data_IF_487270258439
#
_entry.id   IF_487270258439
#
_cell.length_a   1.000
_cell.length_b   1.000
_cell.length_c   1.000
_cell.angle_alpha   90.00
_cell.angle_beta   90.00
_cell.angle_gamma   90.00
#
_symmetry.space_group_name_H-M   'P 1'
#
loop_
_entity.id
_entity.type
_entity.pdbx_description
1 polymer ?
#
# COMPACT_ATOMS: atom_id res chain seq x y z
N UNK A 1 -20.63 12.95 21.43
CA UNK A 1 -20.32 11.20 21.36
C UNK A 1 -20.13 11.11 22.65
N UNK A 2 -20.75 10.17 23.27
CA UNK A 2 -20.30 9.19 24.41
C UNK A 2 -18.70 8.60 25.06
N UNK A 3 -17.89 9.20 26.08
CA UNK A 3 -16.69 8.64 26.06
C UNK A 3 -16.62 7.63 26.78
N UNK A 4 -16.14 6.16 26.05
CA UNK A 4 -16.03 4.71 27.06
C UNK A 4 -14.78 4.74 27.21
N UNK A 5 -14.62 4.88 28.35
CA UNK A 5 -13.10 4.59 28.88
C UNK A 5 -13.37 2.75 29.17
N UNK A 6 -12.53 2.50 28.05
CA UNK A 6 -11.45 0.91 28.77
C UNK A 6 -10.56 0.91 29.42
N UNK A 7 -10.28 -0.62 30.38
CA UNK A 7 -9.26 -0.40 30.83
C UNK A 7 -8.49 -1.75 30.56
N UNK A 8 -7.55 -1.75 29.81
CA UNK A 8 -6.53 -3.15 29.18
C UNK A 8 -5.99 -3.64 30.46
N UNK A 9 -5.09 -4.60 30.43
CA UNK A 9 -4.50 -5.68 31.23
C UNK A 9 -3.37 -5.96 30.31
N UNK A 10 -2.17 -4.89 30.58
CA UNK A 10 -1.43 -4.57 29.47
C UNK A 10 0.06 -5.76 30.05
N UNK A 11 0.07 -6.32 31.26
CA UNK A 11 1.37 -7.21 31.90
C UNK A 11 1.70 -8.27 31.07
N UNK A 12 2.62 -7.68 30.65
CA UNK A 12 3.20 -8.88 29.52
C UNK A 12 3.17 -8.66 27.84
N UNK A 13 2.31 -7.95 27.59
CA UNK A 13 1.53 -7.66 26.67
C UNK A 13 2.77 -6.98 25.62
N UNK A 14 2.72 -8.04 24.32
CA UNK A 14 3.18 -8.41 23.28
C UNK A 14 5.03 -8.64 23.62
N UNK A 15 5.12 -9.21 24.81
CA UNK A 15 6.74 -9.47 25.19
C UNK A 15 6.58 -10.70 24.55
N UNK A 16 8.32 -10.46 23.70
CA UNK A 16 8.63 -11.07 22.95
C UNK A 16 7.99 -11.78 21.28
N UNK A 17 7.27 -10.92 20.80
CA UNK A 17 7.44 -10.84 19.69
C UNK A 17 7.99 -9.99 19.11
N UNK A 18 8.53 -10.89 17.74
CA UNK A 18 9.47 -10.37 16.40
C UNK A 18 8.99 -9.26 16.35
N UNK A 19 7.44 -9.11 16.02
CA UNK A 19 7.10 -7.63 15.23
C UNK A 19 6.20 -7.83 16.08
N UNK A 20 5.65 -6.49 16.95
CA UNK A 20 4.74 -6.72 17.34
C UNK A 20 3.54 -5.24 17.32
N UNK A 21 2.32 -5.88 16.53
CA UNK A 21 1.56 -4.99 16.25
C UNK A 21 0.65 -4.85 16.71
N UNK A 22 0.70 -3.58 17.84
CA UNK A 22 -0.31 -3.16 18.90
C UNK A 22 -1.86 -2.73 18.60
N UNK A 23 -2.05 -2.46 17.26
CA UNK A 23 -3.11 -2.51 16.90
C UNK A 23 -4.25 -3.77 16.85
N UNK A 24 -3.46 -4.20 16.00
CA UNK A 24 -3.87 -5.68 15.52
C UNK A 24 -4.01 -6.56 17.23
N UNK A 25 -3.34 -6.87 17.69
CA UNK A 25 -3.23 -7.55 19.53
C UNK A 25 -4.54 -6.75 20.26
N UNK A 26 -4.85 -5.57 20.13
CA UNK A 26 -6.02 -4.93 20.72
C UNK A 26 -7.34 -5.10 19.98
N UNK A 27 -7.27 -5.64 19.00
CA UNK A 27 -8.54 -6.02 17.58
C UNK A 27 -8.79 -4.38 17.36
N UNK A 28 -7.90 -3.67 17.24
CA UNK A 28 -8.46 -2.64 16.33
C UNK A 28 -7.90 -2.44 15.51
N UNK A 29 -8.94 -2.45 14.06
CA UNK A 29 -8.77 -2.04 12.50
C UNK A 29 -8.96 -0.46 12.79
N UNK A 30 -8.07 -0.25 12.04
CA UNK A 30 -7.53 1.42 11.65
C UNK A 30 -8.72 1.48 10.28
N UNK A 31 -9.37 2.85 10.59
CA UNK A 31 -10.83 2.49 9.50
C UNK A 31 -9.94 2.89 7.89
N UNK A 32 -9.94 1.76 6.91
CA UNK A 32 -9.60 2.31 5.61
C UNK A 32 -10.57 2.78 4.65
N UNK A 33 -10.14 3.60 3.44
CA UNK A 33 -11.12 3.74 2.98
C UNK A 33 -11.56 2.92 2.10
N UNK A 34 -12.91 2.61 1.68
CA UNK A 34 -13.25 1.85 0.32
C UNK A 34 -12.67 2.10 -0.72
N UNK A 35 -11.87 1.46 -1.43
CA UNK A 35 -11.26 1.68 -2.84
C UNK A 35 -12.11 1.26 -3.88
N UNK A 36 -12.64 2.14 -4.87
CA UNK A 36 -13.61 1.30 -5.73
C UNK A 36 -12.84 0.86 -6.65
N UNK A 37 -12.99 -0.38 -7.06
CA UNK A 37 -12.31 -1.25 -8.25
C UNK A 37 -12.37 -0.50 -9.57
N UNK A 38 -12.13 0.55 -9.68
CA UNK A 38 -12.35 1.44 -10.93
C UNK A 38 -10.47 1.59 -11.29
N UNK A 39 -10.40 1.26 -12.51
CA UNK A 39 -9.21 1.19 -13.04
C UNK A 39 -8.98 2.54 -13.54
N UNK A 40 -7.75 3.31 -13.19
CA UNK A 40 -6.86 4.65 -13.36
C UNK A 40 -5.93 4.47 -14.04
N UNK A 41 -4.73 3.74 -14.41
CA UNK A 41 -3.88 3.52 -15.18
C UNK A 41 -3.79 2.26 -15.96
N UNK A 42 -3.25 1.94 -17.14
CA UNK A 42 -2.78 0.65 -17.56
C UNK A 42 -1.11 1.24 -18.01
N UNK A 43 -0.56 -0.13 -17.14
CA UNK A 43 0.60 0.27 -18.13
C UNK A 43 0.59 -0.64 -19.63
N UNK A 44 1.30 -0.37 -21.17
CA UNK A 44 1.23 0.00 -22.12
C UNK A 44 1.85 -1.86 -22.45
N UNK A 45 2.70 -2.16 -21.86
CA UNK A 45 2.98 -3.87 -22.30
C UNK A 45 2.81 -4.41 -20.82
N UNK A 46 1.35 -4.50 -19.90
CA UNK A 46 0.90 -5.10 -18.97
C UNK A 46 -0.36 -6.14 -19.43
N UNK A 47 -0.63 -7.48 -18.97
CA UNK A 47 -1.51 -8.44 -19.09
C UNK A 47 -2.96 -7.92 -19.34
N UNK A 48 -3.28 -6.72 -18.93
CA UNK A 48 -4.43 -6.02 -18.73
C UNK A 48 -5.03 -5.00 -20.07
N UNK A 49 -3.49 -4.42 -20.50
CA UNK A 49 -3.61 -3.61 -21.97
C UNK A 49 -4.27 -4.87 -22.72
N UNK A 50 -3.31 -6.09 -22.80
CA UNK A 50 -3.44 -6.80 -23.94
C UNK A 50 -5.03 -7.71 -23.61
N UNK A 51 -5.79 -7.85 -22.38
CA UNK A 51 -7.07 -8.50 -22.37
C UNK A 51 -7.75 -6.98 -22.70
N UNK A 52 -7.13 -5.78 -22.84
CA UNK A 52 -7.97 -4.53 -23.29
C UNK A 52 -9.51 -4.44 -22.52
N UNK A 53 -8.64 -4.10 -21.08
CA UNK A 53 -8.93 -3.13 -20.17
C UNK A 53 -8.76 -2.00 -20.71
N UNK A 54 -9.30 -1.24 -20.09
CA UNK A 54 -9.84 0.52 -20.21
C UNK A 54 -9.29 0.98 -18.97
N UNK A 55 -8.86 2.51 -18.84
CA UNK A 55 -8.66 3.22 -17.70
C UNK A 55 -10.60 3.73 -17.87
N UNK A 56 -10.91 3.91 -16.34
CA UNK A 56 -11.89 4.19 -15.81
C UNK A 56 -12.75 2.88 -15.88
N UNK A 57 -12.58 1.61 -16.83
CA UNK A 57 -13.43 0.52 -16.36
C UNK A 57 -13.56 0.23 -14.88
N UNK A 58 -15.14 0.20 -14.18
CA UNK A 58 -15.29 -0.40 -13.01
C UNK A 58 -15.59 -1.93 -12.98
N UNK A 59 -14.72 -2.67 -12.45
CA UNK A 59 -14.32 -3.93 -12.08
C UNK A 59 -15.77 -4.46 -11.19
N UNK A 60 -16.69 -5.83 -11.93
CA UNK A 60 -17.98 -5.68 -10.56
C UNK A 60 -18.00 -6.60 -10.14
N UNK A 61 -17.06 -8.08 -10.90
CA UNK A 61 -16.64 -9.36 -10.47
C UNK A 61 -15.41 -9.93 -11.45
N UNK A 62 -15.20 -10.60 -10.21
CA UNK A 62 -13.71 -11.75 -10.77
C UNK A 62 -14.39 -13.46 -11.00
N UNK A 63 -14.40 -14.02 -11.73
CA UNK A 63 -15.03 -15.31 -11.41
C UNK A 63 -16.29 -15.33 -10.87
N UNK A 64 -17.21 -14.37 -11.53
CA UNK A 64 -18.44 -14.52 -11.16
C UNK A 64 -18.48 -14.14 -9.75
N UNK A 65 -17.49 -13.61 -9.22
CA UNK A 65 -17.82 -13.29 -7.30
C UNK A 65 -17.46 -11.62 -7.08
N UNK A 66 -18.34 -11.32 -6.59
CA UNK A 66 -18.56 -9.67 -6.95
C UNK A 66 -17.58 -9.28 -5.79
N UNK A 67 -16.81 -8.08 -6.27
CA UNK A 67 -15.58 -7.02 -6.05
C UNK A 67 -16.54 -5.79 -5.86
N UNK A 68 -16.02 -4.90 -4.46
CA UNK A 68 -16.09 -3.76 -3.78
C UNK A 68 -15.23 -3.49 -3.71
N UNK A 69 -14.07 -3.63 -3.53
CA UNK A 69 -13.03 -3.04 -2.65
C UNK A 69 -11.40 -3.02 -3.77
N UNK A 70 -11.26 -2.24 -4.00
CA UNK A 70 -9.61 -2.83 -4.63
C UNK A 70 -8.48 -3.42 -3.79
N UNK A 71 -8.32 -2.90 -2.78
CA UNK A 71 -7.13 -3.60 -2.07
C UNK A 71 -7.27 -4.75 -1.27
N UNK A 72 -8.78 -5.15 -0.90
CA UNK A 72 -9.17 -6.36 -0.57
C UNK A 72 -9.56 -7.57 -0.88
N UNK A 73 -10.54 -7.23 -2.50
CA UNK A 73 -11.00 -8.08 -3.41
C UNK A 73 -10.51 -8.11 -4.53
N UNK A 74 -9.52 -7.46 -5.05
CA UNK A 74 -8.86 -7.30 -6.90
C UNK A 74 -7.51 -7.67 -6.54
N UNK A 75 -6.96 -7.11 -5.66
CA UNK A 75 -5.50 -7.31 -5.52
C UNK A 75 -5.14 -8.79 -5.17
N UNK A 76 -5.89 -9.00 -3.90
CA UNK A 76 -5.55 -10.78 -3.97
C UNK A 76 -5.96 -11.55 -4.42
N UNK A 77 -6.95 -11.33 -5.27
CA UNK A 77 -7.32 -12.82 -6.36
C UNK A 77 -6.54 -12.27 -7.23
N UNK A 78 -5.62 -11.23 -7.88
CA UNK A 78 -4.66 -11.33 -9.05
C UNK A 78 -3.69 -11.86 -8.77
N UNK A 79 -3.37 -11.25 -7.61
CA UNK A 79 -1.72 -12.26 -6.81
C UNK A 79 -2.13 -13.68 -6.69
N UNK A 80 -3.06 -14.28 -5.66
CA UNK A 80 -3.22 -15.85 -6.15
C UNK A 80 -3.09 -16.35 -7.18
N UNK A 81 -3.76 -15.66 -8.44
CA UNK A 81 -3.89 -16.51 -9.77
C UNK A 81 -2.95 -16.13 -10.65
N UNK A 82 -1.56 -16.12 -10.38
CA UNK A 82 -0.57 -15.96 -11.58
C UNK A 82 -0.78 -17.59 -12.38
N UNK A 83 -0.92 -16.91 -13.92
CA UNK A 83 -1.05 -17.41 -14.60
C UNK A 83 -2.49 -18.28 -15.33
N UNK A 84 -3.14 -17.97 -14.44
CA UNK A 84 -4.69 -18.56 -14.62
C UNK A 84 -5.43 -17.38 -14.87
N UNK A 85 -6.60 -18.09 -16.46
CA UNK A 85 -7.23 -16.63 -16.61
C UNK A 85 -8.38 -16.79 -15.95
N UNK A 86 -8.30 -15.80 -15.63
CA UNK A 86 -9.61 -14.60 -14.70
C UNK A 86 -10.66 -14.06 -15.72
N UNK A 87 -11.99 -14.44 -15.39
CA UNK A 87 -13.06 -14.18 -16.38
C UNK A 87 -13.63 -12.80 -15.08
N UNK A 88 -13.19 -11.21 -15.79
CA UNK A 88 -13.75 -10.06 -15.50
C UNK A 88 -14.70 -9.88 -16.26
N UNK A 89 -16.03 -8.99 -15.04
CA UNK A 89 -17.14 -8.15 -15.77
C UNK A 89 -16.96 -6.79 -15.22
N UNK A 90 -16.97 -6.08 -16.18
CA UNK A 90 -16.77 -4.51 -16.00
C UNK A 90 -18.08 -4.09 -16.78
N UNK A 91 -17.77 -2.60 -15.61
CA UNK A 91 -18.79 -1.54 -16.19
C UNK A 91 -17.85 -0.40 -16.93
N UNK A 92 -18.20 -0.56 -18.36
CA UNK A 92 -17.31 0.30 -19.38
C UNK A 92 -18.94 1.61 -20.05
N UNK A 93 -18.59 2.77 -19.56
CA UNK A 93 -19.47 3.73 -20.07
C UNK A 93 -20.97 3.50 -20.22
N UNK A 94 -20.94 2.49 -18.88
CA UNK A 94 -22.60 1.83 -18.36
C UNK A 94 -23.15 0.81 -19.06
N UNK A 95 -22.09 0.49 -19.45
CA UNK A 95 -22.46 -0.78 -20.79
C UNK A 95 -21.46 -1.97 -20.06
N UNK A 96 -22.15 -3.46 -19.50
CA UNK A 96 -21.19 -5.01 -18.91
C UNK A 96 -20.29 -5.20 -20.25
N UNK A 97 -18.94 -5.83 -19.76
CA UNK A 97 -18.49 -5.87 -20.70
C UNK A 97 -17.17 -7.43 -20.10
N UNK A 98 -17.70 -8.68 -20.78
CA UNK A 98 -16.72 -9.34 -20.07
C UNK A 98 -15.21 -9.99 -20.73
N UNK A 99 -14.21 -9.31 -19.75
CA UNK A 99 -12.64 -9.78 -20.61
C UNK A 99 -12.25 -10.79 -19.57
N UNK A 100 -11.20 -11.44 -20.52
CA UNK A 100 -10.46 -12.21 -20.08
C UNK A 100 -9.25 -11.88 -19.60
N UNK A 101 -8.77 -12.71 -18.26
CA UNK A 101 -7.85 -11.88 -17.73
C UNK A 101 -6.43 -12.81 -17.70
N UNK A 102 -5.35 -12.85 -18.29
CA UNK A 102 -4.04 -14.00 -17.40
C UNK A 102 -3.23 -12.97 -16.95
N UNK A 103 -3.12 -12.68 -15.37
CA UNK A 103 -2.30 -12.17 -14.96
C UNK A 103 -0.77 -12.69 -14.89
N UNK A 104 0.49 -12.12 -15.22
CA UNK A 104 1.72 -12.53 -15.31
C UNK A 104 2.46 -12.77 -14.31
N UNK A 105 3.52 -13.85 -14.09
CA UNK A 105 3.97 -14.02 -12.68
C UNK A 105 4.84 -13.25 -12.85
N UNK A 106 5.25 -12.78 -11.52
CA UNK A 106 6.29 -11.72 -10.98
C UNK A 106 6.81 -11.84 -9.77
N UNK A 107 7.72 -12.11 -9.36
CA UNK A 107 8.82 -12.48 -8.30
C UNK A 107 8.71 -11.18 -7.25
N UNK A 108 8.30 -11.33 -6.03
CA UNK A 108 8.28 -10.90 -5.10
C UNK A 108 8.07 -11.37 -3.71
N UNK A 109 9.45 -10.77 -2.97
CA UNK A 109 10.24 -11.31 -1.87
C UNK A 109 9.61 -12.69 -1.83
N UNK A 110 10.56 -13.81 -2.61
CA UNK A 110 10.51 -15.23 -2.69
C UNK A 110 9.64 -15.81 -3.54
N UNK A 111 8.42 -15.08 -3.30
CA UNK A 111 7.17 -15.80 -3.32
C UNK A 111 7.00 -14.94 -4.86
N UNK A 112 6.57 -16.08 -6.15
CA UNK A 112 5.71 -15.80 -7.48
C UNK A 112 4.38 -15.45 -7.25
N UNK A 113 3.96 -13.93 -7.52
CA UNK A 113 2.38 -13.33 -7.45
C UNK A 113 2.06 -13.15 -9.19
N UNK A 114 0.80 -13.22 -8.78
CA UNK A 114 -0.16 -12.76 -10.25
C UNK A 114 0.41 -11.06 -10.65
N UNK A 115 0.44 -10.39 -11.42
CA UNK A 115 0.51 -9.37 -11.98
C UNK A 115 0.11 -8.70 -13.44
N UNK A 116 -0.83 -7.81 -13.19
CA UNK A 116 -1.55 -7.21 -14.32
C UNK A 116 -1.00 -5.96 -15.27
N UNK A 117 -0.41 -4.86 -14.28
CA UNK A 117 -0.04 -3.70 -14.64
C UNK A 117 -1.29 -2.57 -15.09
N UNK A 118 -1.68 -2.87 -14.03
CA UNK A 118 -2.67 -2.00 -13.86
C UNK A 118 -2.63 -0.96 -12.28
N UNK A 119 -3.69 0.44 -12.33
CA UNK A 119 -3.01 1.37 -11.06
C UNK A 119 -4.58 1.74 -10.90
N UNK A 120 -5.10 1.59 -9.56
CA UNK A 120 -6.60 1.99 -9.03
C UNK A 120 -6.51 3.62 -9.37
N UNK A 121 -7.76 3.72 -10.05
CA UNK A 121 -8.12 5.65 -10.01
C UNK A 121 -7.90 6.23 -8.79
N UNK A 122 -6.93 7.40 -9.03
CA UNK A 122 -7.11 7.73 -7.57
C UNK A 122 -7.75 8.42 -6.64
N UNK A 123 -8.43 7.68 -5.74
CA UNK A 123 -9.21 8.64 -4.55
C UNK A 123 -9.55 9.92 -3.80
N UNK A 124 -10.59 10.67 -4.55
CA UNK A 124 -9.87 12.36 -3.48
C UNK A 124 -10.15 11.91 -2.17
N UNK A 125 -9.19 12.14 -0.92
CA UNK A 125 -9.52 12.17 0.26
C UNK A 125 -10.57 13.58 0.58
N UNK A 126 -11.30 13.16 1.57
CA UNK A 126 -12.13 13.84 2.27
C UNK A 126 -11.59 15.23 2.50
N UNK A 127 -12.22 16.09 2.06
CA UNK A 127 -11.46 17.94 2.69
C UNK A 127 -10.96 17.78 4.28
N UNK A 128 -11.60 16.50 4.96
CA UNK A 128 -11.33 16.84 6.12
C UNK A 128 -10.49 15.82 7.32
N UNK A 129 -9.88 15.23 5.98
CA UNK A 129 -9.01 14.57 6.27
C UNK A 129 -7.51 15.15 5.44
N UNK A 130 -7.73 15.88 4.77
CA UNK A 130 -6.37 16.32 4.20
C UNK A 130 -5.98 17.53 5.42
N UNK A 131 -5.07 17.34 5.34
CA UNK A 131 -4.04 18.07 6.49
C UNK A 131 -2.98 18.95 5.53
N UNK A 132 -3.70 20.30 4.92
CA UNK A 132 -2.60 21.32 4.14
C UNK A 132 -1.66 21.70 5.53
N UNK A 133 -0.34 21.20 5.53
CA UNK A 133 0.29 22.31 6.09
C UNK A 133 1.26 23.21 5.25
N UNK A 134 1.04 24.26 5.61
CA UNK A 134 1.76 25.43 4.21
C UNK A 134 2.81 26.18 5.66
N UNK A 135 4.12 26.50 5.76
CA UNK A 135 4.58 27.17 6.23
C UNK A 135 4.99 28.39 5.51
N UNK A 136 5.23 29.70 5.95
CA UNK A 136 6.20 30.76 5.33
C UNK A 136 7.43 30.45 5.56
N UNK A 137 8.51 30.52 4.64
CA UNK A 137 9.17 30.79 4.28
C UNK A 137 10.83 30.88 5.51
N UNK A 138 10.48 31.73 5.48
CA UNK A 138 11.07 31.91 7.54
C UNK A 138 11.02 31.34 8.47
N UNK A 139 9.55 30.19 8.32
CA UNK A 139 9.68 29.41 9.54
C UNK A 139 10.20 28.17 9.10
N UNK A 140 10.08 27.99 7.37
CA UNK A 140 9.79 26.52 6.89
C UNK A 140 11.45 26.11 6.97
N UNK A 141 12.32 26.84 6.83
CA UNK A 141 13.79 26.79 7.54
C UNK A 141 14.49 26.00 8.60
N UNK A 142 13.81 27.09 9.47
CA UNK A 142 14.52 26.36 10.89
C UNK A 142 13.39 25.27 11.54
N UNK A 143 11.74 25.28 10.50
CA UNK A 143 11.18 23.67 11.18
C UNK A 143 11.99 22.42 10.05
N UNK A 144 12.39 22.76 8.57
CA UNK A 144 13.33 21.72 7.98
C UNK A 144 14.46 21.33 9.17
N UNK A 145 15.18 22.70 9.33
CA UNK A 145 16.46 21.94 10.42
C UNK A 145 16.28 20.87 11.09
N UNK A 146 14.74 21.15 12.16
CA UNK A 146 14.61 20.57 12.75
C UNK A 146 14.03 19.14 12.90
N UNK A 147 13.99 19.25 12.07
CA UNK A 147 13.04 17.58 11.20
C UNK A 147 14.42 16.73 10.62
N UNK A 148 14.98 17.87 10.35
CA UNK A 148 16.50 16.75 9.59
C UNK A 148 17.40 16.21 10.50
N UNK A 149 17.18 17.10 12.04
CA UNK A 149 17.70 17.08 12.85
C UNK A 149 17.72 15.57 13.60
N UNK A 150 16.04 15.54 13.85
CA UNK A 150 15.18 14.74 14.52
C UNK A 150 15.68 13.42 13.84
N UNK A 151 14.97 13.26 12.53
CA UNK A 151 15.54 12.34 11.59
C UNK A 151 16.71 11.55 11.63
N UNK A 152 17.88 12.45 11.66
CA UNK A 152 19.45 12.11 11.78
C UNK A 152 19.55 11.57 13.48
N UNK A 153 19.02 12.06 14.39
CA UNK A 153 19.49 11.58 15.68
C UNK A 153 18.52 9.64 15.30
N UNK A 154 17.12 9.98 15.10
CA UNK A 154 16.47 8.81 15.05
C UNK A 154 17.91 7.53 14.42
N UNK A 155 17.96 8.27 13.11
CA UNK A 155 18.68 7.14 12.33
C UNK A 155 19.74 6.74 13.11
N UNK A 156 20.39 7.52 13.77
CA UNK A 156 22.10 7.31 14.90
C UNK A 156 21.58 6.41 16.00
N UNK A 157 20.48 6.27 16.48
CA UNK A 157 20.09 6.09 17.68
C UNK A 157 19.54 4.44 17.11
N UNK A 158 18.98 4.29 16.12
CA UNK A 158 18.46 2.85 15.37
C UNK A 158 20.19 2.05 15.05
N UNK A 159 21.00 2.79 14.52
CA UNK A 159 22.22 2.32 13.68
C UNK A 159 22.95 1.83 15.79
N UNK A 160 22.89 2.92 16.37
CA UNK A 160 23.77 2.21 17.66
C UNK A 160 23.07 0.99 18.48
N UNK A 161 21.56 1.37 18.83
CA UNK A 161 20.78 -0.06 19.25
C UNK A 161 21.27 -0.86 18.37
N UNK A 162 21.59 -0.95 17.16
CA UNK A 162 21.84 -2.48 16.09
C UNK A 162 23.35 -2.62 16.60
N UNK A 163 24.35 -1.78 16.69
CA UNK A 163 25.79 -2.52 17.35
C UNK A 163 25.59 -2.67 18.41
N UNK A 164 24.73 -2.71 19.15
CA UNK A 164 24.73 -2.84 20.67
C UNK A 164 23.88 -4.71 21.07
N UNK A 165 23.21 -5.33 19.55
CA UNK A 165 22.40 -5.99 19.67
C UNK A 165 21.14 -5.89 20.04
N UNK A 166 20.32 -4.79 20.50
CA UNK A 166 19.43 -4.85 20.66
C UNK A 166 17.95 -4.70 19.69
N UNK A 167 18.71 -4.27 18.53
CA UNK A 167 17.51 -4.44 17.58
C UNK A 167 18.02 -5.36 16.43
N UNK A 168 17.14 -6.42 15.54
CA UNK A 168 18.18 -7.22 14.38
C UNK A 168 18.12 -6.43 13.75
N UNK A 169 19.32 -6.69 13.05
CA UNK A 169 19.45 -5.70 11.28
C UNK A 169 18.85 -6.59 10.27
N UNK A 170 18.02 -7.74 10.55
CA UNK A 170 16.38 -8.41 9.73
C UNK A 170 15.50 -7.32 9.72
N UNK A 171 15.32 -5.86 10.72
CA UNK A 171 14.08 -5.27 10.74
C UNK A 171 14.24 -4.07 10.21
N UNK A 172 15.89 -3.63 9.43
CA UNK A 172 16.46 -2.78 8.96
C UNK A 172 15.98 -2.60 7.33
N UNK A 173 15.12 -3.17 6.90
CA UNK A 173 14.44 -2.61 5.69
C UNK A 173 14.88 -2.02 5.00
N UNK A 174 14.39 -0.50 6.12
CA UNK A 174 13.90 0.72 5.66
C UNK A 174 15.22 1.42 4.79
N UNK A 175 15.88 1.56 5.32
CA UNK A 175 17.73 2.51 4.89
C UNK A 175 17.79 1.67 2.88
N UNK A 176 17.58 0.25 3.06
CA UNK A 176 18.21 -0.16 1.68
C UNK A 176 16.99 0.02 1.27
N UNK A 177 15.45 -0.01 1.63
CA UNK A 177 15.13 0.16 0.43
C UNK A 177 14.46 1.78 0.30
N UNK A 178 15.02 2.17 0.85
CA UNK A 178 14.90 3.77 0.70
C UNK A 178 15.75 3.95 0.04
N UNK A 179 17.28 3.68 0.29
CA UNK A 179 17.82 4.07 -1.14
C UNK A 179 17.83 3.24 -2.87
N UNK A 180 17.04 1.84 -2.83
CA UNK A 180 16.78 1.11 -3.98
C UNK A 180 15.72 1.82 -4.50
N UNK A 181 14.73 2.43 -3.63
CA UNK A 181 13.30 3.19 -4.57
C UNK A 181 13.99 4.65 -4.56
N UNK A 182 14.84 5.33 -4.26
CA UNK A 182 15.76 6.15 -4.65
C UNK A 182 16.24 6.02 -5.90
N UNK A 183 17.04 5.06 -5.83
CA UNK A 183 17.99 4.69 -6.97
C UNK A 183 17.18 4.25 -8.18
N UNK A 184 15.71 3.52 -8.14
CA UNK A 184 14.55 3.22 -8.87
C UNK A 184 13.63 4.42 -10.02
N UNK A 185 13.79 5.49 -8.98
CA UNK A 185 12.98 6.92 -9.20
C UNK A 185 14.19 7.36 -10.08
N UNK A 186 15.11 7.52 -9.99
CA UNK A 186 16.46 8.23 -10.81
C UNK A 186 16.41 7.46 -12.20
N UNK A 187 16.27 5.96 -12.06
CA UNK A 187 16.73 5.50 -13.48
C UNK A 187 15.12 5.58 -13.95
N UNK A 188 13.70 5.57 -13.78
CA UNK A 188 12.78 6.51 -14.23
C UNK A 188 12.34 7.52 -14.90
N UNK A 189 13.35 8.29 -14.54
CA UNK A 189 13.63 10.03 -15.46
C UNK A 189 12.56 10.80 -14.52
N UNK A 190 12.59 11.10 -13.35
CA UNK A 190 11.82 12.08 -13.13
C UNK A 190 13.07 12.98 -13.41
#
# INVERSE_FOLDING_TARGET
>A
GSEQRYQLPLDNWLRGEEAPDPMVALGLTGWQPQIPPRIGQIAPDGAAAEAGLQPGDLILSIDGQPVSDWLTDVVPTIQANAQQVLQLQVERNGSLVDIALTPRPKASDDVVVGYVGVGVEPIDMPAHMQRQISYNPLVAVPVAMQKTWEMTALTLDSLWKMLTGLVSAKNLSGPITIAKVAGDSAKSGL
#
